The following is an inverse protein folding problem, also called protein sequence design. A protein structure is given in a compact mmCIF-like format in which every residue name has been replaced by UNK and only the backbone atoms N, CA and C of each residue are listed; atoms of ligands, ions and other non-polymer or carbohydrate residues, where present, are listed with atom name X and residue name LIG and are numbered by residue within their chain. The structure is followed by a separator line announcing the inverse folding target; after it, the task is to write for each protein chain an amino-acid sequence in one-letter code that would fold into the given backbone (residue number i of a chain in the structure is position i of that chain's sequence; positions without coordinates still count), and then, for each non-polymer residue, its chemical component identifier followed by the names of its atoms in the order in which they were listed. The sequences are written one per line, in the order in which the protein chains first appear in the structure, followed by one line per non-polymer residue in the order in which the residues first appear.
data_IF_945140614479
#
_entry.id   IF_945140614479
#
_cell.length_a   1.000
_cell.length_b   1.000
_cell.length_c   1.000
_cell.angle_alpha   90.00
_cell.angle_beta   90.00
_cell.angle_gamma   90.00
#
_symmetry.space_group_name_H-M   'P 1'
#
loop_
_entity.id
_entity.type
_entity.pdbx_description
1 polymer ?
#
# COMPACT_ATOMS: atom_id res chain seq x y z
N UNK A 1 51.30 2.63 37.78
CA UNK A 1 51.26 3.48 38.51
C UNK A 1 49.51 2.75 38.74
N UNK A 2 49.08 1.86 39.59
CA UNK A 2 47.90 1.52 40.12
C UNK A 2 46.75 3.23 40.76
N UNK A 3 45.65 3.32 40.38
CA UNK A 3 44.41 3.80 40.95
C UNK A 3 43.29 3.49 39.89
N UNK A 4 42.53 2.92 40.37
CA UNK A 4 41.24 2.13 41.46
C UNK A 4 39.60 2.22 41.43
N UNK A 5 39.49 1.13 41.84
CA UNK A 5 38.03 0.81 41.45
C UNK A 5 37.05 1.59 42.63
N UNK A 6 35.51 2.01 41.80
CA UNK A 6 34.34 1.84 42.90
C UNK A 6 33.54 0.77 42.40
N UNK A 7 32.89 0.00 43.02
CA UNK A 7 31.72 -0.67 43.00
C UNK A 7 30.84 -0.17 44.35
N UNK A 8 29.49 -0.07 43.69
CA UNK A 8 28.68 0.48 44.77
C UNK A 8 27.44 -0.07 44.56
N UNK A 9 27.05 -1.39 44.57
CA UNK A 9 26.52 -1.87 46.20
C UNK A 9 24.79 -1.71 45.83
N UNK A 10 24.24 -2.34 45.49
CA UNK A 10 22.51 -2.58 45.41
C UNK A 10 22.32 -3.33 46.96
N UNK A 11 21.53 -2.58 48.03
CA UNK A 11 21.05 -3.26 48.73
C UNK A 11 19.85 -3.28 49.07
N UNK A 12 19.34 -4.77 49.31
CA UNK A 12 18.41 -5.52 49.26
C UNK A 12 17.92 -5.28 51.08
N UNK A 13 16.61 -5.09 51.24
CA UNK A 13 15.79 -4.79 52.46
C UNK A 13 14.55 -5.08 52.26
N UNK A 14 13.92 -6.20 52.99
CA UNK A 14 13.03 -6.54 52.92
C UNK A 14 11.06 -6.13 53.63
N UNK A 15 10.41 -6.44 53.52
CA UNK A 15 9.29 -6.61 54.20
C UNK A 15 9.22 -5.71 54.83
N UNK A 16 7.76 -5.16 55.11
CA UNK A 16 6.44 -4.71 55.89
C UNK A 16 5.09 -4.52 55.37
N UNK A 17 4.50 -4.76 55.57
CA UNK A 17 2.88 -4.89 55.05
C UNK A 17 2.10 -3.60 55.91
N UNK A 18 1.38 -2.86 55.37
CA UNK A 18 -0.09 -2.12 56.35
C UNK A 18 -0.93 -2.36 55.51
N UNK A 19 -2.41 -2.64 56.00
CA UNK A 19 -3.78 -2.23 54.75
C UNK A 19 -3.99 -0.60 55.42
N UNK A 20 -4.46 -0.18 54.49
CA UNK A 20 -5.31 1.01 54.93
C UNK A 20 -6.76 0.72 53.87
N UNK A 21 -7.72 0.48 54.90
CA UNK A 21 -9.33 0.80 54.03
C UNK A 21 -9.03 1.85 53.58
N UNK A 22 -9.65 2.08 52.33
CA UNK A 22 -10.09 3.33 51.74
C UNK A 22 -11.54 3.35 51.30
N UNK A 23 -12.61 3.64 51.61
CA UNK A 23 -13.70 3.72 51.12
C UNK A 23 -13.73 5.21 50.12
N UNK A 24 -13.76 4.56 49.07
CA UNK A 24 -14.14 5.85 47.60
C UNK A 24 -15.35 5.71 46.60
N UNK A 25 -16.06 5.89 46.87
CA UNK A 25 -17.39 6.46 45.60
C UNK A 25 -16.86 7.38 44.93
N UNK A 26 -16.52 6.29 43.60
CA UNK A 26 -16.52 7.73 42.42
C UNK A 26 -17.14 7.46 41.33
N UNK A 27 -17.77 6.97 41.01
CA UNK A 27 -19.10 6.51 40.01
C UNK A 27 -18.88 7.54 38.83
N UNK A 28 -17.66 7.33 37.80
CA UNK A 28 -17.14 7.73 36.35
C UNK A 28 -18.17 6.17 35.17
N UNK A 29 -19.43 6.18 35.14
CA UNK A 29 -20.05 5.21 34.65
C UNK A 29 -19.23 5.12 32.86
N UNK A 30 -18.41 4.66 32.87
CA UNK A 30 -17.42 3.66 31.75
C UNK A 30 -18.59 2.98 31.64
N UNK A 31 -19.46 2.64 30.39
CA UNK A 31 -20.23 1.61 30.13
C UNK A 31 -19.25 0.29 29.93
N UNK A 32 -19.71 -1.10 30.39
CA UNK A 32 -18.54 -1.77 30.40
C UNK A 32 -18.88 -2.48 28.71
N UNK A 33 -17.49 -2.09 28.07
CA UNK A 33 -17.45 -2.34 26.50
C UNK A 33 -18.36 -4.09 26.63
N UNK A 34 -19.83 -3.94 26.34
CA UNK A 34 -20.22 -5.13 25.30
C UNK A 34 -19.48 -6.52 25.11
N UNK A 35 -19.18 -7.15 25.48
CA UNK A 35 -18.21 -8.31 24.43
C UNK A 35 -19.20 -8.54 23.55
N UNK A 36 -18.06 -8.63 22.28
CA UNK A 36 -18.72 -8.23 21.10
C UNK A 36 -20.28 -9.80 20.51
N UNK A 37 -21.46 -9.51 20.51
CA UNK A 37 -22.41 -10.90 20.56
C UNK A 37 -21.33 -12.33 19.72
N UNK A 38 -21.51 -13.09 20.24
CA UNK A 38 -21.71 -14.27 20.08
C UNK A 38 -21.01 -15.27 18.73
N UNK A 39 -21.74 -13.77 17.72
CA UNK A 39 -22.27 -14.81 16.37
C UNK A 39 -21.59 -13.81 15.60
N UNK A 40 -20.85 -12.14 16.00
CA UNK A 40 -20.38 -11.56 15.27
C UNK A 40 -19.67 -12.35 14.07
N UNK A 41 -19.95 -11.88 12.93
CA UNK A 41 -19.09 -12.45 11.77
C UNK A 41 -18.71 -11.34 11.10
N UNK A 42 -17.52 -11.41 10.29
CA UNK A 42 -16.76 -10.39 9.51
C UNK A 42 -17.40 -10.62 8.02
N UNK A 43 -19.02 -10.83 7.88
CA UNK A 43 -19.41 -11.49 6.37
C UNK A 43 -20.08 -9.77 5.98
N UNK A 44 -19.68 -9.43 4.86
CA UNK A 44 -20.21 -8.47 3.68
C UNK A 44 -21.87 -8.05 3.99
N UNK A 45 -22.44 -6.82 4.29
CA UNK A 45 -23.64 -6.88 4.33
C UNK A 45 -24.25 -6.73 3.08
N UNK A 46 -25.90 -6.96 2.92
CA UNK A 46 -26.47 -6.56 1.28
C UNK A 46 -26.12 -4.92 1.16
N UNK A 47 -25.95 -3.95 1.76
CA UNK A 47 -25.35 -2.92 1.66
C UNK A 47 -24.07 -2.53 0.98
N UNK A 48 -23.10 -3.25 1.32
CA UNK A 48 -22.14 -3.73 0.90
C UNK A 48 -22.05 -4.20 -0.89
N UNK A 49 -23.19 -4.39 -0.97
CA UNK A 49 -23.09 -5.55 -2.57
C UNK A 49 -23.61 -4.65 -3.60
N UNK A 50 -22.91 -3.40 -4.29
CA UNK A 50 -23.24 -2.47 -5.15
C UNK A 50 -23.24 -3.02 -6.36
N UNK A 51 -22.56 -4.20 -6.79
CA UNK A 51 -22.63 -5.16 -8.05
C UNK A 51 -22.10 -6.56 -7.83
N UNK A 52 -20.81 -6.78 -6.79
CA UNK A 52 -20.37 -8.21 -6.06
C UNK A 52 -20.00 -8.52 -5.00
N UNK A 53 -20.69 -9.00 -4.16
CA UNK A 53 -20.01 -9.04 -2.81
C UNK A 53 -18.90 -9.69 -2.71
N UNK A 54 -18.21 -10.53 -3.86
CA UNK A 54 -16.90 -11.23 -3.60
C UNK A 54 -15.66 -10.23 -3.24
N UNK A 55 -15.66 -8.97 -3.95
CA UNK A 55 -14.84 -7.82 -3.80
C UNK A 55 -15.44 -6.53 -3.56
N UNK A 56 -16.78 -6.07 -2.91
CA UNK A 56 -17.21 -4.90 -3.38
C UNK A 56 -17.09 -4.19 -4.40
N UNK A 57 -17.17 -4.86 -5.45
CA UNK A 57 -17.54 -4.13 -6.72
C UNK A 57 -18.39 -3.10 -6.68
N UNK A 58 -18.38 -2.08 -6.98
CA UNK A 58 -19.19 -0.99 -7.33
C UNK A 58 -19.67 -0.55 -8.33
N UNK A 59 -19.49 -1.44 -9.49
CA UNK A 59 -19.86 -1.25 -11.21
C UNK A 59 -20.18 -3.01 -11.47
N UNK A 60 -21.10 -3.33 -12.41
CA UNK A 60 -20.96 -4.95 -12.84
C UNK A 60 -20.50 -4.90 -13.59
N UNK A 61 -19.45 -5.14 -14.17
CA UNK A 61 -18.60 -6.08 -15.42
C UNK A 61 -18.71 -7.02 -16.13
N UNK A 62 -20.22 -7.68 -15.55
CA UNK A 62 -20.69 -8.92 -16.68
C UNK A 62 -20.46 -8.69 -17.99
N UNK A 63 -20.27 -9.65 -18.73
CA UNK A 63 -20.28 -9.24 -20.22
C UNK A 63 -19.73 -8.57 -20.85
N UNK A 64 -18.88 -7.29 -20.50
CA UNK A 64 -18.21 -6.36 -20.91
C UNK A 64 -16.90 -6.75 -21.72
N UNK A 65 -16.96 -5.99 -22.78
CA UNK A 65 -15.91 -6.45 -23.32
C UNK A 65 -14.79 -5.26 -23.03
N UNK A 66 -14.91 -4.27 -22.31
CA UNK A 66 -14.11 -2.84 -21.79
C UNK A 66 -14.45 -2.82 -20.63
N UNK A 67 -13.53 -2.70 -19.37
CA UNK A 67 -14.12 -2.68 -18.23
C UNK A 67 -12.73 -2.12 -17.06
N UNK A 68 -13.16 -1.49 -15.81
CA UNK A 68 -11.69 -1.00 -15.66
C UNK A 68 -12.02 -1.34 -14.33
N UNK A 69 -11.05 -1.92 -12.93
CA UNK A 69 -10.55 -2.27 -11.71
C UNK A 69 -9.96 -1.20 -11.20
N UNK A 70 -10.11 -0.57 -9.79
CA UNK A 70 -9.62 -0.07 -8.92
C UNK A 70 -8.69 -0.99 -8.11
N UNK A 71 -7.57 -0.60 -7.49
CA UNK A 71 -7.07 -1.59 -6.67
C UNK A 71 -7.66 -1.42 -4.93
N UNK A 72 -8.10 -2.21 -4.75
CA UNK A 72 -9.06 -2.14 -2.86
C UNK A 72 -7.88 -2.25 -1.95
N UNK A 73 -6.86 -3.29 -2.23
CA UNK A 73 -5.39 -3.07 -1.11
C UNK A 73 -4.35 -3.47 -1.96
N UNK A 74 -3.51 -2.86 -1.46
CA UNK A 74 -2.13 -3.38 -1.89
C UNK A 74 -0.57 -3.53 -0.32
N UNK A 75 -0.19 -4.67 -0.56
CA UNK A 75 0.67 -5.35 0.32
C UNK A 75 1.98 -5.33 -0.12
N UNK A 76 2.63 -4.62 0.30
CA UNK A 76 4.42 -4.25 -0.71
C UNK A 76 4.80 -5.26 0.49
N UNK A 77 5.59 -6.54 0.23
CA UNK A 77 6.30 -7.24 0.60
C UNK A 77 8.34 -6.71 0.57
N UNK A 78 8.20 -6.39 -0.94
CA UNK A 78 9.67 -5.46 -0.58
C UNK A 78 10.29 -4.01 -1.06
N UNK A 79 10.85 -2.95 -0.43
CA UNK A 79 11.84 -3.57 0.57
C UNK A 79 11.00 -3.91 2.03
N UNK A 80 11.82 -4.40 2.50
CA UNK A 80 11.36 -4.18 4.08
C UNK A 80 10.77 -3.01 4.76
N UNK A 81 11.19 -1.84 4.67
CA UNK A 81 10.98 -0.41 4.78
C UNK A 81 10.14 0.09 4.57
N UNK A 82 9.31 -0.57 3.41
CA UNK A 82 7.97 -0.32 2.90
C UNK A 82 6.74 -1.49 3.04
N UNK A 83 7.32 -2.06 3.98
CA UNK A 83 6.52 -3.76 4.44
C UNK A 83 5.19 -3.02 4.96
N UNK A 84 3.79 -3.56 5.21
CA UNK A 84 2.59 -3.44 5.40
C UNK A 84 3.09 -2.72 6.73
N UNK A 85 3.30 -3.67 7.67
CA UNK A 85 3.27 -2.77 8.97
C UNK A 85 4.06 -1.52 9.36
N UNK A 86 5.10 -1.17 8.21
CA UNK A 86 5.96 0.14 8.41
C UNK A 86 4.82 1.52 8.30
N UNK A 87 5.48 2.47 8.64
CA UNK A 87 4.81 3.89 8.76
C UNK A 87 4.23 4.50 6.96
N UNK A 88 5.02 3.41 6.01
CA UNK A 88 4.63 3.95 4.77
C UNK A 88 4.41 2.82 4.20
N UNK A 89 4.38 2.21 4.47
CA UNK A 89 3.33 0.54 4.05
C UNK A 89 1.55 0.75 4.44
N UNK A 90 1.67 1.71 6.06
CA UNK A 90 -0.06 2.00 6.15
C UNK A 90 -0.23 3.23 5.58
N UNK A 91 0.32 3.67 5.73
CA UNK A 91 0.03 5.15 4.10
C UNK A 91 -0.75 4.56 2.74
N UNK A 92 0.26 3.81 2.80
CA UNK A 92 -0.66 3.59 0.95
C UNK A 92 -1.29 2.43 1.28
N UNK A 93 -1.27 1.44 2.37
CA UNK A 93 -2.45 0.49 2.29
C UNK A 93 -3.61 1.65 2.72
N UNK A 94 -3.74 2.27 3.86
CA UNK A 94 -4.69 3.49 4.23
C UNK A 94 -5.32 4.00 3.04
N UNK A 95 -4.12 4.54 2.12
CA UNK A 95 -4.55 5.95 1.25
C UNK A 95 -5.40 4.53 -0.31
N UNK A 96 -5.13 3.48 0.03
CA UNK A 96 -5.95 2.82 -1.54
C UNK A 96 -7.12 1.95 -0.87
N UNK A 97 -7.51 1.51 0.40
CA UNK A 97 -8.63 1.39 0.74
C UNK A 97 -9.89 2.04 0.63
N UNK A 98 -11.17 1.94 0.33
CA UNK A 98 -12.07 2.88 0.65
C UNK A 98 -12.37 3.03 1.82
N UNK A 99 -12.96 4.72 2.40
CA UNK A 99 -13.46 5.02 3.66
C UNK A 99 -14.98 4.72 3.79
N UNK A 100 -15.69 3.00 4.02
CA UNK A 100 -16.96 3.01 3.81
C UNK A 100 -17.04 2.05 5.23
N UNK A 101 -17.15 2.28 5.80
CA UNK A 101 -17.17 1.33 7.18
C UNK A 101 -18.58 0.74 7.26
N UNK A 102 -19.70 0.69 6.92
CA UNK A 102 -20.63 -0.22 6.44
C UNK A 102 -20.13 -2.00 5.90
N UNK A 103 -18.94 -1.86 5.78
CA UNK A 103 -18.23 -2.99 4.49
C UNK A 103 -17.14 -3.11 4.81
N UNK A 104 -17.18 -2.59 6.21
CA UNK A 104 -15.83 -3.00 6.78
C UNK A 104 -14.51 -2.39 6.67
N UNK A 105 -14.51 -1.56 6.05
CA UNK A 105 -13.90 -0.30 4.92
C UNK A 105 -13.21 0.28 5.75
N UNK A 106 -11.89 1.07 6.19
CA UNK A 106 -11.25 1.75 7.32
C UNK A 106 -10.59 2.65 6.54
N UNK A 107 -10.01 2.75 5.00
CA UNK A 107 -9.01 3.63 4.34
C UNK A 107 -9.48 5.23 4.17
N UNK A 108 -8.72 5.54 3.37
CA UNK A 108 -8.87 7.12 3.06
C UNK A 108 -9.76 6.96 1.69
N UNK A 109 -9.71 6.27 0.72
CA UNK A 109 -9.94 6.57 -1.00
C UNK A 109 -8.91 7.14 -1.65
N UNK A 110 -7.95 7.61 -1.08
CA UNK A 110 -7.03 8.81 -1.79
C UNK A 110 -6.18 8.06 -2.65
N UNK A 111 -5.38 6.85 -2.25
CA UNK A 111 -4.38 6.66 -3.54
C UNK A 111 -5.45 5.93 -4.16
N UNK A 112 -5.38 5.94 -6.01
CA UNK A 112 -6.19 5.20 -6.66
C UNK A 112 -5.02 4.94 -7.56
N UNK A 113 -4.85 3.35 -7.66
CA UNK A 113 -4.36 2.82 -9.16
C UNK A 113 -5.20 1.59 -9.62
N UNK A 114 -5.29 2.40 -10.85
CA UNK A 114 -6.38 1.80 -12.23
C UNK A 114 -5.92 0.72 -12.64
N UNK A 115 -6.59 -0.43 -13.04
CA UNK A 115 -6.89 -1.51 -14.45
C UNK A 115 -7.56 -1.28 -15.14
N UNK A 116 -7.48 -1.27 -16.46
CA UNK A 116 -8.67 -0.85 -17.75
C UNK A 116 -8.38 -1.82 -18.61
N UNK A 117 -8.96 -2.97 -18.41
CA UNK A 117 -9.16 -4.12 -19.48
C UNK A 117 -9.97 -3.97 -20.87
N UNK A 118 -9.09 -4.74 -21.70
CA UNK A 118 -9.64 -4.61 -22.96
C UNK A 118 -9.63 -6.05 -23.91
N UNK A 119 -10.50 -6.69 -23.71
CA UNK A 119 -11.07 -8.07 -23.99
C UNK A 119 -10.90 -8.43 -25.38
N UNK A 120 -11.17 -7.46 -26.17
CA UNK A 120 -10.99 -7.57 -27.71
C UNK A 120 -9.62 -7.14 -28.44
N UNK A 121 -9.08 -6.48 -27.74
CA UNK A 121 -7.34 -6.42 -27.85
C UNK A 121 -6.27 -6.94 -27.44
N UNK A 122 -7.05 -7.90 -26.09
CA UNK A 122 -6.02 -8.63 -25.60
C UNK A 122 -5.23 -7.68 -24.53
N UNK A 123 -5.61 -6.39 -24.08
CA UNK A 123 -4.68 -5.18 -23.36
C UNK A 123 -5.15 -5.00 -21.82
N UNK A 124 -4.22 -4.30 -21.06
CA UNK A 124 -4.27 -4.13 -20.00
C UNK A 124 -3.65 -2.69 -19.85
N UNK A 125 -4.52 -1.68 -19.29
CA UNK A 125 -3.90 -0.89 -18.98
C UNK A 125 -3.29 -0.24 -17.90
N UNK A 126 -2.67 0.17 -16.84
CA UNK A 126 -2.58 0.41 -15.68
C UNK A 126 -1.83 1.95 -14.99
N UNK A 127 -2.58 2.50 -13.94
CA UNK A 127 -1.65 3.92 -14.03
C UNK A 127 -2.34 4.30 -12.56
N UNK A 128 -1.79 5.29 -12.05
CA UNK A 128 -2.78 6.58 -10.83
C UNK A 128 -3.90 6.95 -11.32
N UNK A 129 -5.14 7.10 -10.39
CA UNK A 129 -5.89 8.48 -10.54
C UNK A 129 -6.09 9.81 -9.47
N UNK A 130 -5.99 10.43 -9.79
CA UNK A 130 -7.04 11.57 -8.63
C UNK A 130 -7.89 11.21 -7.81
N UNK A 131 -7.67 11.31 -6.69
CA UNK A 131 -9.30 10.88 -5.44
C UNK A 131 -9.96 11.33 -6.05
N UNK A 132 -11.26 10.96 -5.83
CA UNK A 132 -12.61 11.21 -6.44
C UNK A 132 -13.49 11.64 -5.18
N UNK A 133 -14.60 12.81 -4.71
CA UNK A 133 -15.03 12.71 -3.84
C UNK A 133 -16.61 11.63 -3.07
N UNK A 134 -16.99 11.16 -4.43
CA UNK A 134 -17.87 10.20 -4.27
C UNK A 134 -17.10 9.02 -5.44
N UNK A 135 -16.79 7.49 -5.25
CA UNK A 135 -15.90 6.28 -6.10
C UNK A 135 -17.33 6.00 -7.20
N UNK A 136 -18.41 6.77 -6.78
CA UNK A 136 -19.77 6.24 -7.77
C UNK A 136 -19.52 6.83 -9.19
N UNK A 137 -18.90 7.90 -9.02
CA UNK A 137 -18.64 9.17 -10.32
C UNK A 137 -17.86 8.50 -10.96
N UNK A 138 -16.70 7.68 -10.74
CA UNK A 138 -15.74 7.12 -11.99
C UNK A 138 -14.49 7.85 -11.38
N UNK A 139 -13.32 7.27 -12.29
CA UNK A 139 -11.89 7.62 -12.06
C UNK A 139 -11.42 7.97 -13.31
N UNK A 140 -10.45 8.88 -13.58
CA UNK A 140 -9.75 8.78 -14.68
C UNK A 140 -8.23 8.87 -14.43
N UNK A 141 -7.63 8.16 -15.60
CA UNK A 141 -5.96 7.88 -15.17
C UNK A 141 -5.53 9.59 -15.58
N UNK A 142 -4.39 9.52 -14.31
CA UNK A 142 -3.55 10.78 -14.19
C UNK A 142 -2.70 10.71 -16.07
N UNK A 143 -2.49 11.86 -17.00
CA UNK A 143 -1.46 12.05 -17.60
C UNK A 143 -1.31 13.39 -17.95
N UNK A 144 -0.07 13.87 -16.91
CA UNK A 144 -0.22 15.14 -16.81
C UNK A 144 1.63 15.44 -16.20
N UNK A 145 2.14 16.45 -16.10
CA UNK A 145 3.22 16.32 -15.67
C UNK A 145 3.51 17.05 -13.97
N UNK A 146 4.12 16.59 -13.31
CA UNK A 146 3.85 17.33 -12.06
C UNK A 146 5.21 16.70 -11.48
N UNK A 147 5.81 17.67 -10.31
CA UNK A 147 7.25 17.69 -9.94
C UNK A 147 8.54 17.61 -11.30
N UNK A 148 7.84 17.99 -12.55
CA UNK A 148 8.91 17.68 -13.61
C UNK A 148 8.76 15.97 -13.83
N UNK A 149 8.29 15.35 -13.21
CA UNK A 149 8.04 14.14 -13.92
C UNK A 149 6.58 13.61 -14.64
N UNK A 150 6.98 13.06 -15.90
CA UNK A 150 5.74 13.24 -16.70
C UNK A 150 4.84 11.05 -16.52
N UNK A 151 3.75 12.11 -15.59
CA UNK A 151 2.77 10.50 -15.48
C UNK A 151 1.92 10.45 -16.88
N UNK A 152 2.57 9.45 -16.79
CA UNK A 152 1.31 8.62 -17.80
C UNK A 152 0.76 7.35 -17.46
N UNK A 153 -0.24 6.53 -17.97
CA UNK A 153 -0.44 5.43 -17.23
C UNK A 153 0.28 4.53 -18.79
N UNK A 154 0.37 3.39 -18.64
CA UNK A 154 1.14 2.00 -19.52
C UNK A 154 0.14 1.24 -19.48
N UNK A 155 0.53 0.87 -21.26
CA UNK A 155 -0.42 -0.80 -21.73
C UNK A 155 0.40 -1.58 -21.84
N UNK A 156 -0.06 -2.72 -21.58
CA UNK A 156 0.43 -3.91 -21.82
C UNK A 156 -0.56 -4.88 -22.67
N UNK A 157 0.20 -5.86 -23.45
CA UNK A 157 -0.75 -6.86 -24.09
C UNK A 157 -0.80 -8.06 -23.05
N UNK A 158 -1.51 -8.88 -22.81
CA UNK A 158 -1.91 -10.01 -22.45
C UNK A 158 -2.64 -10.99 -22.60
N UNK A 159 -2.85 -12.18 -22.11
CA UNK A 159 -3.50 -13.26 -23.12
C UNK A 159 -4.90 -12.89 -21.69
N UNK A 160 -5.60 -12.62 -21.76
CA UNK A 160 -7.01 -12.45 -20.88
C UNK A 160 -7.69 -13.73 -21.15
N UNK A 161 -7.48 -14.66 -21.86
CA UNK A 161 -8.48 -16.13 -21.46
C UNK A 161 -8.25 -16.72 -20.14
N UNK A 162 -9.23 -17.33 -20.11
CA UNK A 162 -9.67 -17.74 -18.62
C UNK A 162 -9.12 -16.81 -17.63
N UNK A 163 -9.38 -15.51 -17.81
CA UNK A 163 -9.44 -14.25 -16.36
C UNK A 163 -8.06 -14.29 -16.15
N UNK A 164 -7.10 -14.92 -16.67
CA UNK A 164 -5.65 -15.07 -16.05
C UNK A 164 -5.34 -13.38 -16.89
N UNK A 165 -4.35 -12.77 -16.23
CA UNK A 165 -3.31 -11.77 -16.83
C UNK A 165 -2.17 -11.67 -16.16
N UNK A 166 -0.93 -11.48 -17.14
CA UNK A 166 0.51 -10.90 -16.74
C UNK A 166 0.97 -10.24 -17.99
N UNK A 167 2.30 -9.75 -17.66
CA UNK A 167 2.82 -9.05 -18.35
C UNK A 167 4.20 -9.49 -18.15
N UNK A 168 4.97 -10.13 -19.14
CA UNK A 168 6.18 -10.10 -19.71
C UNK A 168 7.09 -9.90 -19.64
N UNK A 169 7.08 -8.48 -19.87
CA UNK A 169 8.05 -7.51 -20.16
C UNK A 169 7.19 -5.99 -19.47
N UNK A 170 7.84 -5.98 -18.48
CA UNK A 170 7.69 -4.54 -17.42
C UNK A 170 8.25 -3.50 -18.45
N UNK A 171 7.35 -2.22 -18.20
CA UNK A 171 7.51 -1.16 -18.34
C UNK A 171 7.38 -0.25 -17.46
N UNK A 172 8.33 1.39 -17.55
CA UNK A 172 8.65 2.40 -16.95
C UNK A 172 7.22 2.75 -16.61
N UNK A 173 6.37 3.12 -15.13
CA UNK A 173 5.57 3.99 -14.85
C UNK A 173 6.24 4.58 -13.85
N UNK A 174 5.05 6.21 -13.53
CA UNK A 174 4.90 7.13 -12.40
C UNK A 174 3.75 6.64 -11.92
N UNK A 175 3.39 6.34 -10.99
CA UNK A 175 2.28 6.12 -10.22
C UNK A 175 1.93 7.39 -8.39
N UNK A 176 1.41 8.21 -8.80
CA UNK A 176 1.19 9.39 -7.43
C UNK A 176 0.56 8.71 -6.78
N UNK A 177 0.61 8.89 -5.46
CA UNK A 177 0.18 8.43 -4.17
C UNK A 177 -0.47 9.58 -3.64
N UNK A 178 -1.84 9.72 -3.88
CA UNK A 178 -2.49 11.27 -2.86
C UNK A 178 -2.33 10.46 -1.12
N UNK A 179 -2.60 11.48 -0.61
CA UNK A 179 -2.92 11.15 0.98
C UNK A 179 -3.61 12.11 1.58
N UNK A 180 -4.34 11.98 2.03
CA UNK A 180 -5.44 12.50 3.05
C UNK A 180 -5.51 14.35 3.39
N UNK A 181 -4.07 14.35 3.60
CA UNK A 181 -3.30 15.56 4.41
C UNK A 181 -3.27 16.41 2.98
N UNK A 182 -3.77 16.25 1.40
CA UNK A 182 -3.71 16.75 0.01
C UNK A 182 -2.15 17.63 -0.04
N UNK A 183 -1.80 18.49 -1.06
CA UNK A 183 -0.84 18.95 -1.58
C UNK A 183 -0.18 17.68 -2.49
N UNK A 184 0.60 18.38 -3.02
CA UNK A 184 1.77 17.42 -3.96
C UNK A 184 1.29 15.99 -3.77
N UNK A 185 1.05 14.98 -4.46
CA UNK A 185 1.28 13.40 -4.52
C UNK A 185 2.76 13.01 -4.05
N UNK A 186 2.79 11.75 -3.53
CA UNK A 186 3.96 11.42 -3.33
C UNK A 186 4.26 10.34 -4.76
N UNK A 187 5.24 10.51 -5.33
CA UNK A 187 5.55 10.04 -6.88
C UNK A 187 6.50 8.55 -6.83
N UNK A 188 5.74 7.53 -7.03
CA UNK A 188 6.13 6.29 -7.15
C UNK A 188 6.86 6.13 -8.39
N UNK A 189 7.95 6.24 -8.58
CA UNK A 189 8.47 5.71 -10.15
C UNK A 189 9.15 4.59 -9.86
N UNK A 190 8.68 3.44 -10.93
CA UNK A 190 8.42 1.99 -10.99
C UNK A 190 9.28 1.75 -12.21
N UNK A 191 10.74 1.69 -12.58
CA UNK A 191 11.27 0.63 -13.02
C UNK A 191 10.85 -0.60 -13.68
N UNK A 192 10.73 -0.91 -15.20
CA UNK A 192 10.03 -2.82 -15.55
C UNK A 192 8.84 -3.04 -14.55
N UNK A 193 7.83 -1.83 -14.44
CA UNK A 193 6.85 -2.62 -13.55
C UNK A 193 6.06 -3.41 -14.29
N UNK A 194 5.74 -4.48 -13.84
CA UNK A 194 4.89 -5.77 -14.14
C UNK A 194 3.93 -6.27 -13.59
N UNK A 195 2.71 -6.85 -13.71
CA UNK A 195 1.78 -7.74 -13.48
C UNK A 195 2.36 -9.03 -13.44
N UNK A 196 1.79 -9.87 -12.32
CA UNK A 196 2.25 -11.68 -12.26
C UNK A 196 1.35 -11.96 -12.06
N UNK A 197 0.68 -12.87 -12.43
CA UNK A 197 -0.26 -14.19 -11.81
C UNK A 197 -1.72 -13.43 -11.34
N UNK A 198 -2.36 -12.43 -12.39
CA UNK A 198 -3.19 -11.62 -12.25
C UNK A 198 -4.26 -12.82 -12.46
N UNK A 199 -5.79 -12.67 -11.64
CA UNK A 199 -6.90 -13.40 -11.84
C UNK A 199 -8.26 -12.72 -11.91
N UNK A 200 -8.76 -12.50 -12.79
CA UNK A 200 -9.97 -11.97 -12.61
C UNK A 200 -11.23 -13.00 -12.10
N UNK A 201 -12.15 -12.50 -11.41
CA UNK A 201 -13.38 -13.10 -11.60
C UNK A 201 -14.06 -13.54 -12.61
N UNK A 202 -14.82 -14.71 -12.75
CA UNK A 202 -15.84 -15.45 -14.36
C UNK A 202 -16.85 -13.85 -14.57
N UNK A 203 -17.05 -12.93 -13.84
CA UNK A 203 -18.02 -11.44 -14.36
C UNK A 203 -17.07 -10.50 -14.34
N UNK A 204 -15.80 -10.40 -14.57
CA UNK A 204 -14.88 -9.40 -14.32
C UNK A 204 -14.67 -8.25 -13.61
N UNK A 205 -15.23 -8.60 -12.25
CA UNK A 205 -15.78 -7.73 -11.20
C UNK A 205 -14.36 -7.52 -10.12
N UNK A 206 -13.96 -8.68 -9.69
CA UNK A 206 -12.91 -8.70 -9.09
C UNK A 206 -11.15 -9.24 -9.71
N UNK A 207 -10.21 -8.99 -9.04
CA UNK A 207 -9.23 -9.60 -8.63
C UNK A 207 -8.60 -9.83 -7.24
N UNK A 208 -8.82 -11.09 -6.59
CA UNK A 208 -8.82 -11.89 -5.38
C UNK A 208 -10.30 -11.66 -4.16
N UNK A 209 -10.18 -11.43 -3.51
CA UNK A 209 -11.66 -11.84 -2.71
C UNK A 209 -11.64 -11.27 -1.42
N UNK A 210 -12.86 -10.70 -1.12
CA UNK A 210 -13.26 -10.38 0.53
C UNK A 210 -12.87 -11.21 1.45
N UNK A 211 -12.13 -11.35 2.46
CA UNK A 211 -11.42 -12.32 3.17
C UNK A 211 -12.27 -11.87 4.89
N UNK A 212 -13.53 -12.33 4.62
CA UNK A 212 -14.15 -12.65 6.12
C UNK A 212 -13.90 -13.25 6.90
N UNK A 213 -13.18 -14.84 7.12
CA UNK A 213 -12.73 -15.55 7.54
C UNK A 213 -11.36 -15.26 8.31
N UNK A 214 -10.42 -14.06 7.30
CA UNK A 214 -9.33 -13.86 7.83
C UNK A 214 -9.09 -12.49 8.82
N UNK A 215 -10.37 -11.93 9.38
CA UNK A 215 -10.61 -10.90 10.28
C UNK A 215 -11.72 -11.09 10.97
N UNK A 216 -10.97 -10.53 12.32
CA UNK A 216 -11.71 -10.44 14.17
C UNK A 216 -12.63 -9.69 14.14
N UNK A 217 -13.66 -10.50 14.60
CA UNK A 217 -14.99 -9.56 14.98
C UNK A 217 -14.58 -9.47 15.72
N UNK A 218 -13.57 -9.27 16.82
CA UNK A 218 -13.27 -8.78 18.22
C UNK A 218 -12.72 -6.79 17.51
N UNK A 219 -11.91 -7.22 16.84
CA UNK A 219 -11.37 -6.07 15.79
C UNK A 219 -12.22 -5.31 15.38
N UNK A 220 -13.96 -5.47 15.25
CA UNK A 220 -14.52 -5.17 14.31
C UNK A 220 -14.59 -5.63 12.98
N UNK A 221 -13.89 -6.21 12.82
CA UNK A 221 -13.75 -6.37 11.04
C UNK A 221 -12.36 -5.56 10.34
N UNK A 222 -11.86 -5.14 11.23
CA UNK A 222 -10.85 -4.60 10.24
C UNK A 222 -9.18 -5.05 10.01
N UNK A 223 -8.88 -4.55 9.11
CA UNK A 223 -7.47 -5.30 8.94
C UNK A 223 -6.53 -4.89 10.22
N UNK A 224 -5.75 -5.51 10.48
CA UNK A 224 -4.30 -5.85 10.89
C UNK A 224 -3.14 -6.33 10.30
N UNK A 225 -2.69 -5.61 10.16
CA UNK A 225 -1.20 -5.85 9.71
C UNK A 225 0.31 -6.63 10.02
N UNK A 226 -0.12 -6.34 11.61
CA UNK A 226 0.86 -6.98 12.65
C UNK A 226 0.75 -8.57 12.89
N UNK A 227 -0.90 -8.79 12.77
CA UNK A 227 -1.37 -10.56 12.79
C UNK A 227 -1.66 -11.26 11.53
N UNK A 228 -0.89 -10.00 10.31
CA UNK A 228 -1.19 -10.38 9.22
C UNK A 228 -2.82 -10.70 8.66
N UNK A 229 -3.81 -9.84 8.77
CA UNK A 229 -5.12 -9.68 8.59
C UNK A 229 -5.21 -8.78 7.40
N UNK A 230 -5.91 -8.93 6.48
CA UNK A 230 -6.31 -8.32 5.45
C UNK A 230 -7.62 -7.99 5.02
N UNK A 231 -7.95 -7.34 4.32
CA UNK A 231 -9.29 -7.04 4.21
C UNK A 231 -9.65 -8.27 3.01
N UNK A 232 -8.81 -7.81 2.37
CA UNK A 232 -9.13 -9.03 0.89
C UNK A 232 -8.02 -9.69 0.76
N UNK A 233 -8.39 -11.23 0.08
CA UNK A 233 -7.26 -12.09 -0.39
C UNK A 233 -6.82 -11.37 -1.37
N UNK A 234 -5.37 -11.70 -2.07
CA UNK A 234 -4.76 -10.88 -3.20
C UNK A 234 -4.81 -11.93 -4.43
N UNK A 235 -4.96 -11.58 -5.55
CA UNK A 235 -5.00 -12.39 -6.47
C UNK A 235 -4.22 -12.09 -7.79
N UNK A 236 -3.21 -10.99 -7.52
CA UNK A 236 -2.17 -10.53 -8.30
C UNK A 236 -1.18 -9.76 -7.76
N UNK A 237 0.04 -9.68 -8.29
CA UNK A 237 1.17 -9.53 -8.26
C UNK A 237 1.79 -8.55 -8.90
N UNK A 238 2.58 -7.36 -8.30
CA UNK A 238 3.24 -6.36 -9.33
C UNK A 238 5.10 -6.33 -8.53
N UNK A 239 5.42 -6.26 -9.88
CA UNK A 239 7.12 -6.44 -9.25
C UNK A 239 7.63 -5.16 -10.41
N UNK A 240 8.91 -4.60 -9.85
CA UNK A 240 9.80 -4.05 -10.79
C UNK A 240 10.26 -3.29 -9.78
N UNK A 241 11.45 -2.40 -10.08
CA UNK A 241 12.37 -1.63 -9.04
C UNK A 241 12.34 -0.27 -9.63
N UNK A 242 12.99 0.12 -8.02
CA UNK A 242 13.31 1.94 -7.90
C UNK A 242 14.98 2.14 -7.81
N UNK A 243 15.53 3.00 -8.96
CA UNK A 243 16.50 3.41 -8.90
C UNK A 243 17.21 4.43 -7.38
N UNK A 244 17.90 4.01 -7.04
CA UNK A 244 18.35 5.15 -5.75
C UNK A 244 18.08 6.60 -6.18
N UNK A 245 18.86 6.78 -7.58
CA UNK A 245 18.85 8.24 -8.08
C UNK A 245 16.97 8.70 -7.81
N UNK A 246 16.35 7.90 -8.47
CA UNK A 246 15.10 8.27 -8.97
C UNK A 246 14.48 8.46 -7.73
N UNK A 247 14.45 7.61 -7.28
CA UNK A 247 14.23 7.83 -5.65
C UNK A 247 14.42 8.95 -4.55
N UNK A 248 15.60 9.68 -4.75
CA UNK A 248 16.09 10.77 -4.39
C UNK A 248 16.00 12.01 -4.64
N UNK A 249 15.44 11.62 -5.95
CA UNK A 249 14.54 12.77 -6.61
C UNK A 249 13.08 13.16 -6.34
N UNK A 250 12.74 11.94 -5.55
CA UNK A 250 10.85 12.56 -5.17
C UNK A 250 10.91 12.95 -3.65
N UNK A 251 10.53 13.83 -3.43
CA UNK A 251 10.41 14.50 -2.10
C UNK A 251 8.70 14.11 -1.89
N UNK A 252 9.09 14.06 -0.53
CA UNK A 252 8.00 13.23 0.48
C UNK A 252 7.98 13.85 2.30
N UNK A 253 7.01 15.28 1.10
CA UNK A 253 7.00 16.21 1.77
C UNK A 253 6.06 15.83 3.71
N UNK A 254 5.51 15.10 4.14
CA UNK A 254 4.57 14.59 4.93
C UNK A 254 5.75 13.75 6.26
N UNK A 255 6.88 13.80 5.30
CA UNK A 255 8.25 13.01 6.33
C UNK A 255 9.48 13.94 6.76
N UNK A 256 9.38 15.13 5.50
CA UNK A 256 10.37 15.94 4.90
C UNK A 256 11.53 15.31 4.56
N UNK A 257 11.32 14.47 3.95
CA UNK A 257 12.83 13.20 3.34
C UNK A 257 12.44 12.93 2.08
N UNK A 258 13.16 12.74 1.13
CA UNK A 258 13.20 12.01 -0.16
C UNK A 258 12.89 10.74 0.15
N UNK A 259 12.24 9.67 -1.08
CA UNK A 259 12.09 8.51 -0.82
C UNK A 259 12.55 7.36 -0.64
N UNK A 260 14.25 8.05 -1.39
CA UNK A 260 15.81 7.44 -1.06
C UNK A 260 15.42 7.55 0.31
N UNK A 261 15.58 8.06 1.15
CA UNK A 261 15.88 8.64 2.15
C UNK A 261 15.30 7.69 3.39
N UNK A 262 13.64 7.39 2.83
CA UNK A 262 13.15 6.86 3.54
C UNK A 262 13.38 5.39 3.60
N UNK A 263 13.50 4.62 2.27
CA UNK A 263 13.51 3.29 1.62
C UNK A 263 14.97 2.89 2.57
N UNK A 264 16.21 3.76 2.52
CA UNK A 264 17.39 3.74 3.31
C UNK A 264 17.25 3.43 4.82
N UNK A 265 16.42 4.58 5.36
CA UNK A 265 16.54 4.81 6.63
C UNK A 265 17.11 5.73 7.07
N UNK A 266 18.32 6.28 6.32
CA UNK A 266 19.39 7.31 6.65
C UNK A 266 19.58 7.95 5.29
N UNK A 267 19.36 9.51 6.29
CA UNK A 267 19.76 10.59 5.55
C UNK A 267 20.65 11.51 5.81
N UNK A 268 21.10 13.02 5.03
CA UNK A 268 21.50 13.90 5.55
C UNK A 268 21.96 14.66 6.73
N UNK A 269 19.89 14.96 6.75
CA UNK A 269 19.55 15.50 7.93
C UNK A 269 19.40 17.04 7.62
N UNK A 270 19.41 17.43 5.85
CA UNK A 270 19.41 18.29 5.35
C UNK A 270 18.16 18.95 5.36
N UNK A 271 17.76 20.43 5.45
CA UNK A 271 16.66 21.21 5.22
C UNK A 271 15.96 21.74 4.46
N UNK A 272 14.79 22.07 3.79
CA UNK A 272 13.62 21.40 4.40
C UNK A 272 13.67 20.09 4.12
N UNK A 273 14.04 19.40 3.57
CA UNK A 273 13.90 18.23 2.60
C UNK A 273 15.19 17.29 2.66
N UNK A 274 15.19 16.30 3.78
CA UNK A 274 16.41 15.42 3.93
C UNK A 274 16.72 14.29 2.82
N UNK A 275 17.78 14.16 2.41
CA UNK A 275 18.15 13.29 0.66
C UNK A 275 18.70 12.05 1.84
N UNK A 276 18.99 11.59 0.89
CA UNK A 276 20.08 9.87 1.08
C UNK A 276 21.82 10.29 0.76
N UNK A 277 22.47 9.78 2.10
CA UNK A 277 23.25 10.19 2.40
C UNK A 277 24.21 9.58 1.00
N UNK A 278 25.12 10.36 0.59
CA UNK A 278 26.13 10.56 -0.52
C UNK A 278 27.61 10.00 -0.02
N UNK A 279 28.60 9.37 -0.46
CA UNK A 279 29.72 9.28 -0.47
C UNK A 279 30.39 10.50 -1.13
N UNK A 280 31.74 10.61 -1.16
CA UNK A 280 33.18 11.40 -1.67
C UNK A 280 32.48 11.78 -2.46
N UNK A 281 32.55 10.60 -3.33
CA UNK A 281 32.15 10.99 -5.07
C UNK A 281 30.99 11.85 -5.91
N UNK A 282 29.77 11.84 -4.80
CA UNK A 282 28.64 12.22 -4.64
C UNK A 282 27.52 11.27 -5.42
N UNK A 283 27.75 9.88 -4.71
CA UNK A 283 26.79 8.94 -5.45
C UNK A 283 26.27 8.40 -3.83
N UNK A 284 24.96 7.91 -4.01
CA UNK A 284 24.41 7.26 -3.05
C UNK A 284 25.23 6.46 -2.61
N UNK A 285 25.51 6.75 -0.62
CA UNK A 285 26.15 5.87 -0.11
C UNK A 285 25.66 4.00 -0.14
N UNK A 286 24.22 4.13 0.20
CA UNK A 286 23.54 3.04 0.67
C UNK A 286 23.75 1.97 -1.15
N UNK A 287 23.81 0.81 -0.37
CA UNK A 287 23.83 -0.57 -2.04
C UNK A 287 22.34 -1.06 -1.94
N UNK A 288 21.46 -1.14 -2.81
CA UNK A 288 20.37 -1.69 -2.61
C UNK A 288 20.53 -3.02 -3.04
N UNK A 289 19.56 -3.73 -3.21
CA UNK A 289 19.17 -5.23 -3.47
C UNK A 289 19.22 -5.31 -4.66
N UNK A 290 19.17 -4.38 -5.55
CA UNK A 290 18.65 -4.56 -7.27
C UNK A 290 20.32 -4.04 -8.23
N UNK A 291 19.97 -4.44 -9.48
CA UNK A 291 20.78 -3.65 -10.38
C UNK A 291 20.13 -3.27 -11.41
N UNK A 292 19.92 -1.97 -12.22
CA UNK A 292 19.16 -1.43 -12.99
C UNK A 292 19.92 -1.80 -14.33
N UNK A 293 21.58 -1.99 -14.27
CA UNK A 293 21.70 -2.06 -15.59
C UNK A 293 21.84 -3.28 -16.28
N UNK A 294 21.62 -4.67 -14.99
CA UNK A 294 20.98 -6.19 -15.39
C UNK A 294 19.78 -6.53 -15.74
N UNK A 295 18.96 -5.27 -14.75
CA UNK A 295 17.77 -5.91 -14.15
C UNK A 295 17.55 -7.11 -13.56
N UNK A 296 18.47 -7.41 -12.61
CA UNK A 296 18.32 -8.67 -11.92
C UNK A 296 18.63 -7.89 -10.28
N UNK A 297 18.94 -9.47 -9.39
CA UNK A 297 19.51 -9.16 -8.26
C UNK A 297 20.75 -8.47 -8.36
N UNK A 298 21.12 -7.61 -6.79
CA UNK A 298 21.95 -6.85 -6.91
C UNK A 298 23.65 -7.92 -7.08
N UNK A 299 24.79 -7.16 -7.36
CA UNK A 299 25.74 -8.44 -7.17
C UNK A 299 27.46 -7.39 -6.91
N UNK A 300 28.58 -7.79 -6.76
CA UNK A 300 29.49 -6.95 -5.95
C UNK A 300 29.93 -6.23 -7.30
N UNK A 301 29.24 -5.86 -7.98
CA UNK A 301 29.28 -4.65 -8.91
C UNK A 301 27.99 -3.60 -9.11
N UNK A 302 27.17 -3.82 -9.20
CA UNK A 302 26.16 -3.18 -9.13
C UNK A 302 24.60 -3.55 -8.19
N UNK A 303 24.01 -2.35 -7.54
CA UNK A 303 23.46 -2.45 -6.23
C UNK A 303 22.99 -0.90 -5.99
N UNK A 304 22.26 -0.10 -7.28
CA UNK A 304 21.96 0.98 -7.48
C UNK A 304 20.30 1.20 -7.35
N UNK A 305 19.63 -0.24 -7.33
CA UNK A 305 18.26 0.14 -6.96
C UNK A 305 17.93 -1.10 -6.01
N UNK A 306 16.66 -0.69 -5.60
CA UNK A 306 15.90 -1.26 -5.14
C UNK A 306 14.60 -2.11 -5.59
N UNK A 307 14.51 -3.39 -5.00
CA UNK A 307 13.69 -4.11 -5.44
C UNK A 307 12.41 -3.93 -5.12
N UNK A 308 10.58 -3.55 -5.95
CA UNK A 308 9.88 -3.58 -5.21
C UNK A 308 9.10 -4.42 -5.93
N UNK A 309 8.41 -5.31 -4.72
CA UNK A 309 7.40 -6.18 -5.05
C UNK A 309 6.10 -6.18 -3.47
N UNK A 310 4.86 -6.29 -4.39
CA UNK A 310 3.58 -6.01 -3.77
C UNK A 310 2.66 -7.32 -4.40
N UNK A 311 1.67 -7.73 -3.74
CA UNK A 311 -0.06 -7.84 -3.83
C UNK A 311 -0.65 -7.60 -3.60
N UNK A 312 -1.39 -7.70 -4.34
CA UNK A 312 -3.07 -6.61 -4.84
C UNK A 312 -4.17 -7.03 -5.23
N UNK A 313 -5.46 -6.87 -4.37
CA UNK A 313 -6.68 -7.05 -4.94
C UNK A 313 -7.63 -5.60 -5.35
N UNK A 314 -8.24 -6.10 -6.48
CA UNK A 314 -8.94 -4.82 -7.28
C UNK A 314 -10.59 -5.03 -7.60
N UNK A 315 -11.33 -4.19 -7.44
CA UNK A 315 -12.49 -4.24 -7.50
C UNK A 315 -13.43 -3.13 -8.66
N UNK A 316 -14.32 -3.97 -9.43
CA UNK A 316 -14.92 -3.00 -10.48
C UNK A 316 -15.27 -1.64 -9.64
N UNK A 317 -14.41 -1.18 -10.75
CA UNK A 317 -15.30 1.09 -10.81
C UNK A 317 -15.31 1.32 -12.12
N UNK A 318 -16.07 2.59 -12.00
CA UNK A 318 -16.37 3.14 -13.64
C UNK A 318 -14.63 4.08 -14.20
N UNK A 319 -14.27 3.83 -14.91
CA UNK A 319 -13.20 4.71 -15.32
C UNK A 319 -13.69 5.23 -16.56
N UNK A 320 -13.62 6.72 -16.28
CA UNK A 320 -13.87 7.45 -17.44
C UNK A 320 -13.01 8.04 -18.83
N UNK A 321 -11.94 7.47 -18.75
CA UNK A 321 -10.84 7.23 -19.55
C UNK A 321 -9.71 7.73 -19.24
N UNK A 322 -8.48 8.06 -20.17
CA UNK A 322 -7.23 8.41 -19.69
C UNK A 322 -6.01 7.46 -19.83
N UNK A 323 -6.44 6.17 -20.72
CA UNK A 323 -5.80 4.82 -21.20
C UNK A 323 -5.08 5.35 -22.42
N UNK A 324 -4.29 5.51 -23.00
CA UNK A 324 -3.47 5.50 -24.10
C UNK A 324 -4.43 4.56 -25.36
N UNK A 325 -5.12 4.92 -25.85
CA UNK A 325 -5.50 4.31 -27.15
C UNK A 325 -4.73 3.52 -27.90
#
# INVERSE_FOLDING_TARGET
MRFSNVAASLAAFGLLSLGVLGSGCGGEDTPPSQPPPSNANCALTAECVSADPTCIALVDNASQTEFGLRMSQIIISKPATLAAASFIGKTVAGGVALNDTKCNLSGQGTFSWLLHFDTMTNTVCTGGAKPVANPADGYTFVNEMIGGFNITPIKFSSDLSQGNFEVDQGQDIIVPVYTAEGGEPILLPLKKARILGGKLSSNNNCVGSYNAEGLDPLNLCKPYPEENQFTFNNAGKIEGYITLEDADAVEVDLAKKSLCALLTGKDDAATPIAKCVRDANGKIDYKGDWCDATNAAADGTCADAVQLGAEFAASAVKINGGCPL
#
